data_IF_833316729270
#
_entry.id   IF_833316729270
#
_cell.length_a   1.000
_cell.length_b   1.000
_cell.length_c   1.000
_cell.angle_alpha   90.00
_cell.angle_beta   90.00
_cell.angle_gamma   90.00
#
_symmetry.space_group_name_H-M   'P 1'
#
loop_
_entity.id
_entity.type
_entity.pdbx_description
1 polymer ?
#
# COMPACT_ATOMS: atom_id res chain seq x y z
N UNK A 1 -0.61 -24.70 6.31
CA UNK A 1 -0.69 -23.72 6.52
C UNK A 1 -2.43 -23.55 6.00
N UNK A 2 -3.48 -22.29 6.93
CA UNK A 2 -4.35 -21.86 6.31
C UNK A 2 -4.50 -21.07 4.68
N UNK A 3 -5.42 -21.06 4.49
CA UNK A 3 -5.46 -20.02 3.30
C UNK A 3 -5.90 -18.99 3.71
N UNK A 4 -5.44 -17.82 3.18
CA UNK A 4 -5.97 -16.37 3.35
C UNK A 4 -7.13 -16.12 3.70
N UNK A 5 -8.20 -16.39 2.96
CA UNK A 5 -9.86 -16.95 3.12
C UNK A 5 -10.05 -17.08 4.42
N UNK A 6 -9.47 -18.22 4.70
CA UNK A 6 -9.65 -19.06 6.20
C UNK A 6 -9.30 -18.26 7.21
N UNK A 7 -7.78 -17.46 6.63
CA UNK A 7 -7.51 -16.51 8.01
C UNK A 7 -8.37 -15.74 8.36
N UNK A 8 -8.63 -15.32 7.04
CA UNK A 8 -9.79 -13.85 7.12
C UNK A 8 -10.81 -13.87 7.47
N UNK A 9 -11.57 -15.16 7.31
CA UNK A 9 -12.73 -15.28 7.81
C UNK A 9 -13.20 -15.92 9.86
N UNK A 10 -11.58 -16.16 9.71
CA UNK A 10 -11.54 -16.56 11.38
C UNK A 10 -11.37 -15.22 11.60
N UNK A 11 -10.31 -14.34 10.88
CA UNK A 11 -10.56 -12.65 11.93
C UNK A 11 -11.73 -11.97 11.67
N UNK A 12 -12.39 -12.22 11.29
CA UNK A 12 -13.65 -11.53 11.17
C UNK A 12 -14.84 -12.29 12.10
N UNK A 13 -14.51 -13.95 12.49
CA UNK A 13 -15.28 -14.66 13.62
C UNK A 13 -14.71 -13.91 14.85
N UNK A 14 -13.36 -13.73 14.72
CA UNK A 14 -12.63 -13.06 16.69
C UNK A 14 -13.80 -12.07 16.43
N UNK A 15 -13.29 -10.87 15.64
CA UNK A 15 -13.29 -9.55 15.49
C UNK A 15 -15.29 -9.27 16.17
N UNK A 16 -16.31 -10.13 15.85
CA UNK A 16 -17.76 -10.23 16.44
C UNK A 16 -17.67 -10.81 17.08
N UNK A 17 -16.43 -12.07 17.98
CA UNK A 17 -17.21 -11.72 19.26
C UNK A 17 -16.74 -11.11 20.13
N UNK A 18 -15.62 -10.16 19.61
CA UNK A 18 -15.11 -9.07 20.44
C UNK A 18 -16.12 -8.07 20.72
N UNK A 19 -16.51 -7.40 19.45
CA UNK A 19 -17.75 -6.74 19.26
C UNK A 19 -19.06 -7.07 19.84
N UNK A 20 -19.18 -8.13 20.46
CA UNK A 20 -20.64 -8.34 21.18
C UNK A 20 -19.90 -8.56 22.54
N UNK A 21 -18.91 -9.00 23.13
CA UNK A 21 -18.65 -8.96 24.11
C UNK A 21 -18.55 -7.56 24.96
N UNK A 22 -17.80 -6.82 23.80
CA UNK A 22 -17.83 -5.57 24.14
C UNK A 22 -19.18 -4.44 24.33
N UNK A 23 -20.21 -5.25 23.72
CA UNK A 23 -21.56 -4.60 23.77
C UNK A 23 -22.09 -5.13 25.18
N UNK A 24 -21.91 -6.18 25.32
CA UNK A 24 -22.20 -6.77 26.95
C UNK A 24 -21.89 -5.88 27.36
N UNK A 25 -20.28 -5.90 27.59
CA UNK A 25 -20.08 -5.03 28.91
C UNK A 25 -20.41 -3.31 29.23
N UNK A 26 -20.46 -2.93 27.78
CA UNK A 26 -21.34 -1.48 27.91
C UNK A 26 -22.67 -1.67 27.94
N UNK A 27 -23.41 -2.54 27.93
CA UNK A 27 -24.73 -2.86 28.24
C UNK A 27 -25.05 -2.62 30.38
N UNK A 28 -24.11 -3.64 30.47
CA UNK A 28 -23.50 -3.79 31.71
C UNK A 28 -23.68 -3.05 32.73
N UNK A 29 -22.47 -1.74 32.25
CA UNK A 29 -22.31 -0.70 32.77
C UNK A 29 -23.14 0.77 32.94
N UNK A 30 -24.02 0.33 31.57
CA UNK A 30 -25.37 1.24 31.64
C UNK A 30 -26.01 0.55 32.96
N UNK A 31 -26.74 -0.59 33.08
CA UNK A 31 -27.46 -0.62 33.74
C UNK A 31 -26.87 -0.98 34.84
N UNK A 32 -25.80 -0.85 35.25
CA UNK A 32 -25.10 -0.59 36.57
C UNK A 32 -25.24 0.82 37.23
N UNK A 33 -24.75 1.98 36.01
CA UNK A 33 -24.49 3.56 36.34
C UNK A 33 -26.72 3.58 36.78
N UNK A 34 -27.34 3.30 35.70
CA UNK A 34 -28.94 3.70 35.91
C UNK A 34 -29.06 3.27 37.23
N UNK A 35 -28.81 2.00 37.78
CA UNK A 35 -29.31 1.26 39.23
C UNK A 35 -28.66 2.32 40.19
N UNK A 36 -27.76 3.10 40.09
CA UNK A 36 -27.22 3.91 41.42
C UNK A 36 -27.76 5.06 41.32
N UNK A 37 -28.56 5.24 40.27
CA UNK A 37 -29.11 6.79 40.03
C UNK A 37 -30.54 6.64 40.31
N UNK A 38 -31.08 5.66 40.36
CA UNK A 38 -32.42 5.38 39.93
C UNK A 38 -33.08 5.91 38.90
N UNK A 39 -32.66 5.77 37.74
CA UNK A 39 -32.70 6.06 36.18
C UNK A 39 -33.08 5.08 35.53
N UNK A 40 -33.28 3.61 35.87
CA UNK A 40 -33.86 2.49 34.79
C UNK A 40 -34.68 3.04 33.87
N UNK A 41 -35.75 3.49 34.45
CA UNK A 41 -36.88 3.98 33.46
C UNK A 41 -36.58 4.63 32.87
N UNK A 42 -36.02 5.94 32.86
CA UNK A 42 -35.12 7.13 32.34
C UNK A 42 -34.51 7.34 30.77
N UNK A 43 -33.55 5.99 31.11
CA UNK A 43 -32.80 5.97 29.75
C UNK A 43 -32.31 4.59 29.50
N UNK A 44 -32.67 4.07 28.48
CA UNK A 44 -32.22 3.06 27.41
C UNK A 44 -30.69 2.50 28.07
N UNK A 45 -30.43 1.65 28.64
CA UNK A 45 -29.07 0.60 28.78
C UNK A 45 -28.71 0.18 27.29
N UNK A 46 -29.33 -0.14 26.86
CA UNK A 46 -29.31 -0.76 25.60
C UNK A 46 -28.22 -0.13 24.69
N UNK A 47 -27.23 -1.19 23.99
CA UNK A 47 -26.19 -0.73 22.99
C UNK A 47 -26.05 -1.15 22.09
N UNK A 48 -26.65 -0.15 20.74
CA UNK A 48 -26.63 -1.30 19.57
C UNK A 48 -25.38 -1.08 18.83
N UNK A 49 -24.83 -2.83 18.01
CA UNK A 49 -23.55 -2.92 17.78
C UNK A 49 -22.91 -1.70 16.84
N UNK A 50 -24.11 -0.95 15.94
CA UNK A 50 -23.47 0.29 15.18
C UNK A 50 -22.49 1.41 16.57
N UNK A 51 -23.00 1.44 17.35
CA UNK A 51 -22.47 1.97 18.12
C UNK A 51 -21.40 1.49 18.92
N UNK A 52 -21.07 0.32 19.23
CA UNK A 52 -20.06 0.01 19.87
C UNK A 52 -18.40 -0.23 18.90
N UNK A 53 -17.65 1.12 19.40
CA UNK A 53 -16.42 1.92 18.38
C UNK A 53 -15.39 0.94 18.66
N UNK A 54 -15.48 -0.13 18.12
CA UNK A 54 -13.66 -0.79 17.92
C UNK A 54 -13.61 -0.92 16.18
N UNK A 55 -12.34 -0.91 16.37
CA UNK A 55 -11.76 -0.50 14.93
C UNK A 55 -12.10 -1.57 14.22
N UNK A 56 -12.41 -2.71 14.07
CA UNK A 56 -12.69 -3.54 13.25
C UNK A 56 -14.42 -4.60 13.60
N UNK A 57 -15.04 -3.52 13.91
CA UNK A 57 -16.37 -4.16 14.46
C UNK A 57 -17.22 -3.57 13.42
N UNK A 58 -17.62 -4.13 12.22
CA UNK A 58 -18.13 -4.05 11.23
C UNK A 58 -19.46 -3.45 11.19
N UNK A 59 -20.08 -3.70 12.21
CA UNK A 59 -21.04 -2.60 12.24
C UNK A 59 -21.05 -1.08 12.32
N UNK A 60 -20.33 -1.29 13.32
CA UNK A 60 -19.95 0.18 13.72
C UNK A 60 -19.36 0.85 12.15
N UNK A 61 -18.36 0.66 11.66
CA UNK A 61 -17.35 1.04 10.30
C UNK A 61 -18.47 0.92 9.24
N UNK A 62 -19.59 -0.10 8.96
CA UNK A 62 -20.74 0.35 7.78
C UNK A 62 -22.03 0.01 8.71
N UNK A 63 -22.23 1.01 9.58
CA UNK A 63 -23.92 0.92 10.06
C UNK A 63 -24.95 0.81 9.19
N UNK A 64 -24.81 1.49 8.09
CA UNK A 64 -25.73 1.41 6.84
C UNK A 64 -26.15 -0.23 5.98
N UNK A 65 -25.16 -1.00 6.21
CA UNK A 65 -25.00 -1.90 5.59
C UNK A 65 -25.41 -3.53 6.11
N UNK A 66 -26.09 -4.54 5.35
CA UNK A 66 -26.59 -5.69 5.70
C UNK A 66 -25.27 -6.59 6.19
N UNK A 67 -25.67 -7.45 6.98
CA UNK A 67 -24.56 -8.38 7.49
C UNK A 67 -23.81 -8.65 6.51
N UNK A 68 -24.01 -9.53 5.11
CA UNK A 68 -23.38 -9.77 4.35
C UNK A 68 -22.47 -8.60 3.61
N UNK A 69 -23.70 -7.63 3.11
CA UNK A 69 -22.54 -6.31 2.73
C UNK A 69 -21.37 -6.22 3.91
N UNK A 70 -21.55 -6.16 4.97
CA UNK A 70 -20.37 -6.29 6.34
C UNK A 70 -19.12 -7.06 6.33
N UNK A 71 -19.28 -8.33 5.70
CA UNK A 71 -18.39 -9.04 5.58
C UNK A 71 -17.74 -9.28 4.73
N UNK A 72 -18.27 -8.89 3.11
CA UNK A 72 -17.53 -8.45 1.87
C UNK A 72 -16.82 -7.31 2.25
N UNK A 73 -17.22 -6.17 3.08
CA UNK A 73 -16.36 -5.19 3.28
C UNK A 73 -15.42 -4.77 4.37
N UNK A 74 -15.43 -6.17 5.08
CA UNK A 74 -14.83 -6.78 5.88
C UNK A 74 -13.38 -7.72 5.41
N UNK A 75 -13.92 -8.25 4.70
CA UNK A 75 -12.48 -9.12 3.96
C UNK A 75 -11.93 -8.10 2.57
N UNK A 76 -12.45 -6.94 1.97
CA UNK A 76 -11.83 -5.89 1.63
C UNK A 76 -10.81 -4.93 2.19
N UNK A 77 -11.31 -4.54 3.58
CA UNK A 77 -10.68 -4.05 4.51
C UNK A 77 -9.08 -4.80 5.07
N UNK A 78 -9.81 -6.10 5.34
CA UNK A 78 -8.09 -7.07 5.81
C UNK A 78 -7.42 -7.09 4.79
N UNK A 79 -7.86 -7.33 3.04
CA UNK A 79 -7.11 -7.47 2.49
C UNK A 79 -5.95 -6.07 2.42
N UNK A 80 -6.76 -5.45 2.14
CA UNK A 80 -6.22 -3.92 2.07
C UNK A 80 -5.24 -3.60 3.32
N UNK A 81 -5.72 -3.56 4.41
CA UNK A 81 -4.55 -4.04 5.55
C UNK A 81 -3.35 -4.74 5.20
N UNK A 82 -3.41 -6.02 4.78
CA UNK A 82 -2.47 -7.02 4.88
C UNK A 82 -1.28 -6.66 3.45
N UNK A 83 -2.18 -5.73 2.24
CA UNK A 83 -1.43 -5.49 1.17
C UNK A 83 -0.42 -4.34 1.65
N UNK A 84 -1.23 -3.07 2.55
CA UNK A 84 0.05 -2.04 3.54
C UNK A 84 0.63 -3.02 4.51
N UNK A 85 0.46 -3.94 5.07
CA UNK A 85 1.62 -4.59 6.25
C UNK A 85 2.80 -5.34 5.03
N UNK A 86 2.55 -5.80 3.94
CA UNK A 86 3.32 -6.47 3.21
C UNK A 86 4.48 -5.02 2.61
N UNK A 87 3.61 -4.30 1.97
CA UNK A 87 4.34 -2.96 1.18
C UNK A 87 5.25 -2.71 2.73
N UNK A 88 5.11 -2.69 3.89
CA UNK A 88 5.73 -2.37 5.29
C UNK A 88 7.07 -3.66 5.06
N UNK A 89 6.72 -4.56 5.11
CA UNK A 89 7.73 -5.86 4.78
C UNK A 89 8.96 -5.32 4.08
N UNK A 90 8.35 -5.11 2.41
CA UNK A 90 8.92 -5.03 1.06
C UNK A 90 9.74 -3.64 1.34
N UNK A 91 9.43 -2.65 2.00
CA UNK A 91 10.30 -1.25 2.23
C UNK A 91 11.44 -1.44 3.67
N UNK A 92 10.72 -2.91 4.46
CA UNK A 92 11.70 -3.34 5.54
C UNK A 92 11.20 -2.56 6.65
N UNK A 93 9.89 -1.75 6.69
CA UNK A 93 9.79 -1.39 7.79
C UNK A 93 8.99 -2.29 9.32
N UNK A 94 8.59 -3.21 8.51
CA UNK A 94 8.19 -4.55 8.90
C UNK A 94 8.77 -5.64 8.72
N UNK A 95 8.92 -7.03 9.68
CA UNK A 95 9.49 -8.09 9.78
C UNK A 95 8.06 -9.05 9.76
N UNK A 96 8.68 -10.25 9.25
CA UNK A 96 7.96 -11.61 9.84
C UNK A 96 8.30 -12.15 10.79
N UNK A 97 9.71 -11.78 11.52
CA UNK A 97 10.58 -12.52 11.91
C UNK A 97 10.31 -11.91 13.64
N UNK A 98 9.91 -10.77 13.34
CA UNK A 98 10.53 -9.93 14.44
C UNK A 98 9.04 -8.67 14.78
N UNK A 99 8.25 -8.70 15.88
CA UNK A 99 7.36 -7.51 15.61
C UNK A 99 7.62 -6.04 16.21
N UNK A 100 7.05 -5.26 15.64
CA UNK A 100 7.12 -3.71 15.78
C UNK A 100 7.69 -3.02 14.79
N UNK A 101 8.22 -1.73 14.59
CA UNK A 101 8.82 -1.06 14.03
C UNK A 101 10.85 -2.12 13.25
N UNK A 102 10.88 -2.19 12.16
CA UNK A 102 12.20 -2.27 11.97
C UNK A 102 12.80 -1.38 11.42
N UNK A 103 12.94 -0.74 10.63
CA UNK A 103 13.55 0.46 9.81
C UNK A 103 12.24 1.72 9.73
N UNK A 104 12.65 2.68 10.32
CA UNK A 104 11.66 3.62 11.01
C UNK A 104 12.60 5.08 11.16
N UNK A 105 13.80 4.97 11.02
CA UNK A 105 14.58 6.54 11.01
C UNK A 105 15.29 6.84 10.05
N UNK A 106 15.82 8.27 9.78
CA UNK A 106 15.72 8.54 8.78
C UNK A 106 17.48 8.25 8.19
N UNK A 107 17.65 7.62 6.39
CA UNK A 107 18.32 7.10 5.77
C UNK A 107 18.64 5.67 6.51
N UNK A 108 17.93 5.03 6.76
CA UNK A 108 18.00 3.74 7.26
C UNK A 108 18.22 2.92 5.75
N UNK A 109 19.15 1.88 5.71
CA UNK A 109 19.55 1.24 4.77
C UNK A 109 18.88 -0.57 4.95
N UNK A 110 19.19 -1.13 4.05
CA UNK A 110 19.13 -2.48 3.70
C UNK A 110 20.19 -3.46 5.16
N UNK A 111 21.37 -3.02 5.28
CA UNK A 111 22.19 -3.60 5.89
C UNK A 111 21.96 -2.68 7.48
N UNK A 112 21.03 -1.77 7.32
CA UNK A 112 20.38 -1.60 9.01
C UNK A 112 19.28 -2.45 9.63
N UNK A 113 18.73 -3.18 8.66
CA UNK A 113 17.50 -4.32 8.76
C UNK A 113 18.67 -5.24 8.78
N UNK A 114 19.54 -5.88 8.43
CA UNK A 114 19.92 -7.05 8.37
C UNK A 114 20.75 -6.98 9.73
N UNK A 115 21.64 -6.09 10.09
CA UNK A 115 21.89 -5.68 11.52
C UNK A 115 21.18 -6.50 12.48
N UNK A 116 19.80 -6.03 12.70
CA UNK A 116 18.38 -6.31 13.39
C UNK A 116 18.33 -7.91 12.68
N UNK A 117 18.13 -8.10 11.96
CA UNK A 117 17.63 -9.62 11.54
C UNK A 117 18.41 -9.81 10.22
N UNK A 118 19.70 -11.03 10.62
CA UNK A 118 20.36 -11.71 9.53
C UNK A 118 19.95 -11.81 8.54
N UNK A 119 19.08 -13.20 9.01
CA UNK A 119 18.58 -13.90 7.82
C UNK A 119 16.99 -13.90 7.77
N UNK A 120 16.70 -12.97 7.36
CA UNK A 120 15.33 -12.50 7.29
C UNK A 120 14.26 -13.43 6.14
N UNK A 121 13.10 -14.01 6.71
CA UNK A 121 12.23 -14.97 6.05
C UNK A 121 11.36 -14.10 4.94
N UNK A 122 11.47 -13.06 5.03
CA UNK A 122 11.04 -12.01 3.89
C UNK A 122 12.11 -10.72 3.43
N UNK A 123 13.17 -10.95 2.72
CA UNK A 123 13.94 -9.88 2.65
C UNK A 123 13.55 -8.58 2.08
N UNK A 124 13.99 -7.38 2.57
CA UNK A 124 13.28 -6.24 1.76
C UNK A 124 13.42 -5.52 0.66
N UNK A 125 13.42 -4.94 0.18
CA UNK A 125 13.52 -4.16 -1.22
C UNK A 125 15.56 -3.41 -0.81
N UNK A 126 16.50 -3.82 -1.49
CA UNK A 126 17.37 -3.12 -1.46
C UNK A 126 18.14 -1.88 -1.41
N UNK A 127 17.17 -1.45 -2.42
CA UNK A 127 17.40 0.06 -3.12
C UNK A 127 16.30 0.93 -2.52
N UNK A 128 15.15 0.96 -1.99
CA UNK A 128 14.24 1.83 -1.69
C UNK A 128 13.47 1.75 -2.81
N UNK A 129 13.60 1.36 -4.01
CA UNK A 129 12.47 1.83 -5.22
C UNK A 129 11.89 0.58 -5.32
N UNK A 130 10.48 0.48 -5.62
CA UNK A 130 9.51 -0.49 -5.93
C UNK A 130 8.63 -0.10 -7.64
N UNK A 131 9.15 -0.51 -8.60
CA UNK A 131 8.82 -0.20 -9.51
C UNK A 131 6.80 -0.80 -9.67
N UNK A 132 6.14 -0.12 -10.08
CA UNK A 132 4.78 0.02 -10.23
C UNK A 132 4.38 0.58 -12.07
N UNK A 133 4.50 -0.81 -12.96
CA UNK A 133 4.00 -0.25 -14.33
C UNK A 133 2.95 -1.09 -15.20
N UNK A 134 2.27 -0.59 -15.98
CA UNK A 134 1.24 -1.73 -16.60
C UNK A 134 1.80 -2.25 -17.62
N UNK A 135 1.55 -3.44 -17.57
CA UNK A 135 2.17 -4.66 -18.34
C UNK A 135 3.03 -5.67 -17.43
N UNK A 136 3.02 -6.76 -17.39
CA UNK A 136 3.76 -7.77 -17.24
C UNK A 136 5.55 -8.27 -17.55
N UNK A 137 6.27 -8.61 -16.70
CA UNK A 137 7.18 -8.55 -17.06
C UNK A 137 8.55 -7.49 -17.27
N UNK A 138 8.08 -6.36 -16.92
CA UNK A 138 9.15 -5.16 -16.98
C UNK A 138 10.14 -5.07 -15.70
N UNK A 139 10.04 -5.59 -14.55
CA UNK A 139 10.56 -5.77 -13.87
C UNK A 139 10.64 -7.01 -12.99
N UNK A 140 11.83 -6.99 -12.32
CA UNK A 140 11.83 -8.66 -12.18
C UNK A 140 11.37 -8.42 -10.00
N UNK A 141 11.60 -7.21 -9.80
CA UNK A 141 11.26 -7.26 -8.31
C UNK A 141 10.18 -5.91 -8.21
N UNK A 142 9.00 -6.03 -8.92
CA UNK A 142 7.68 -4.89 -9.03
C UNK A 142 7.18 -5.94 -8.36
N UNK A 143 6.17 -4.41 -8.03
CA UNK A 143 5.56 -4.56 -6.50
C UNK A 143 4.31 -5.91 -6.71
N UNK A 144 4.16 -6.16 -7.47
CA UNK A 144 3.00 -7.64 -7.72
C UNK A 144 3.32 -9.04 -7.65
N UNK A 145 5.39 -8.62 -8.32
CA UNK A 145 5.95 -10.10 -8.12
C UNK A 145 6.61 -10.30 -6.51
N UNK A 146 6.72 -9.21 -5.82
CA UNK A 146 7.02 -8.76 -4.43
C UNK A 146 6.13 -9.33 -3.54
N UNK A 147 4.50 -9.04 -4.02
CA UNK A 147 3.57 -9.27 -3.38
C UNK A 147 2.71 -10.67 -3.08
N UNK A 148 3.48 -11.67 -4.47
CA UNK A 148 2.96 -13.09 -4.30
C UNK A 148 4.31 -13.57 -3.96
N UNK A 149 5.56 -13.41 -3.87
CA UNK A 149 6.67 -13.54 -2.92
C UNK A 149 6.44 -13.46 -1.40
N UNK A 150 5.62 -12.49 -1.17
CA UNK A 150 4.62 -12.44 0.10
C UNK A 150 4.11 -13.20 0.89
N UNK A 151 3.17 -13.25 -0.15
CA UNK A 151 1.71 -14.14 -0.22
C UNK A 151 2.54 -16.18 0.03
N UNK A 152 3.51 -16.39 -0.88
CA UNK A 152 4.38 -17.72 -0.81
C UNK A 152 5.11 -17.83 0.73
N UNK A 153 5.95 -16.86 1.18
CA UNK A 153 6.03 -17.06 2.24
C UNK A 153 5.18 -17.09 3.10
N UNK A 154 4.34 -16.41 3.54
CA UNK A 154 3.33 -16.21 4.58
C UNK A 154 2.53 -17.48 4.93
N UNK A 155 1.80 -18.06 3.44
CA UNK A 155 0.75 -18.49 3.44
C UNK A 155 1.01 -20.40 2.82
N UNK A 156 2.40 -20.12 2.47
CA UNK A 156 3.03 -21.53 1.53
C UNK A 156 2.45 -21.53 0.07
N UNK A 157 3.75 -21.83 -1.29
CA UNK A 157 3.26 -22.13 -2.23
C UNK A 157 2.01 -22.70 -2.96
N UNK A 158 1.50 -23.68 -2.18
CA UNK A 158 0.70 -24.57 -2.18
C UNK A 158 -0.47 -23.58 -2.46
N UNK A 159 -0.92 -23.02 -1.70
CA UNK A 159 -1.86 -21.75 -1.57
C UNK A 159 -2.03 -20.61 -2.21
N UNK A 160 -0.81 -20.35 -2.87
CA UNK A 160 -0.98 -19.25 -3.84
C UNK A 160 -1.69 -18.74 -4.94
N UNK A 161 -2.52 -19.50 -5.72
CA UNK A 161 -3.25 -19.35 -6.79
C UNK A 161 -4.56 -19.08 -6.35
N UNK A 162 -4.94 -19.82 -5.01
CA UNK A 162 -6.28 -19.68 -4.63
C UNK A 162 -6.30 -18.40 -3.79
N UNK A 163 -5.09 -17.79 -2.88
CA UNK A 163 -5.02 -17.10 -2.27
C UNK A 163 -5.09 -15.10 -3.19
N UNK A 164 -4.34 -15.48 -4.13
CA UNK A 164 -4.13 -14.43 -5.74
C UNK A 164 -6.05 -14.32 -6.14
N UNK A 165 -6.60 -15.25 -6.50
CA UNK A 165 -7.85 -15.40 -6.53
C UNK A 165 -8.79 -14.65 -5.22
N UNK A 166 -8.56 -14.91 -4.14
CA UNK A 166 -9.58 -14.20 -3.07
C UNK A 166 -9.30 -13.26 -2.41
N UNK A 167 -7.97 -12.42 -3.21
CA UNK A 167 -7.65 -11.22 -3.09
C UNK A 167 -7.73 -10.47 -4.36
N UNK A 168 -8.11 -10.65 -5.32
CA UNK A 168 -8.43 -10.15 -6.45
C UNK A 168 -10.01 -9.67 -6.52
N UNK A 169 -10.73 -11.14 -5.96
CA UNK A 169 -12.07 -11.16 -5.73
C UNK A 169 -12.70 -10.12 -4.30
N UNK A 170 -11.87 -9.96 -3.47
CA UNK A 170 -11.98 -9.06 -2.37
C UNK A 170 -11.82 -7.75 -2.81
N UNK A 171 -11.02 -7.38 -3.89
CA UNK A 171 -10.53 -6.28 -4.04
C UNK A 171 -11.33 -5.39 -5.31
N UNK A 172 -12.61 -6.68 -5.95
CA UNK A 172 -13.13 -6.28 -6.67
C UNK A 172 -12.34 -6.10 -7.98
N UNK A 173 -10.93 -6.60 -7.91
CA UNK A 173 -10.05 -6.11 -9.37
C UNK A 173 -10.01 -7.40 -10.44
N UNK A 174 -9.96 -7.73 -11.79
CA UNK A 174 -9.92 -8.49 -12.43
C UNK A 174 -8.29 -9.05 -12.70
N UNK A 175 -7.07 -8.24 -12.55
CA UNK A 175 -5.57 -8.36 -12.17
C UNK A 175 -5.43 -7.89 -10.90
N UNK A 176 -4.43 -8.55 -10.30
CA UNK A 176 -4.04 -7.81 -9.06
C UNK A 176 -2.93 -6.76 -9.43
N UNK A 177 -2.61 -6.33 -10.15
CA UNK A 177 -1.83 -5.38 -11.44
C UNK A 177 -2.68 -4.14 -11.27
N UNK A 178 -3.96 -4.36 -11.52
CA UNK A 178 -4.72 -3.67 -11.50
C UNK A 178 -5.28 -2.75 -10.68
N UNK A 179 -4.83 -3.24 -9.00
CA UNK A 179 -5.10 -2.95 -8.14
C UNK A 179 -3.62 -1.67 -7.44
N UNK A 180 -2.96 -2.10 -7.51
CA UNK A 180 -1.84 -1.36 -7.37
C UNK A 180 -1.02 -0.06 -7.98
N UNK A 181 -1.54 -0.28 -9.90
CA UNK A 181 -1.53 0.84 -10.39
C UNK A 181 -2.89 1.89 -10.19
N UNK A 182 -3.78 1.36 -10.10
CA UNK A 182 -5.30 1.92 -9.93
C UNK A 182 -5.52 2.84 -8.65
N UNK A 183 -5.57 1.62 -7.73
CA UNK A 183 -5.82 1.94 -6.11
C UNK A 183 -5.18 2.08 -5.44
N UNK A 184 -4.08 1.37 -5.21
CA UNK A 184 -3.34 0.99 -4.21
C UNK A 184 -2.45 2.33 -3.30
N UNK A 185 -2.27 3.82 -4.14
CA UNK A 185 -1.94 4.56 -3.66
C UNK A 185 -2.83 5.47 -3.07
N UNK A 186 -4.00 5.25 -3.80
CA UNK A 186 -4.71 6.42 -2.86
C UNK A 186 -5.73 5.59 -1.93
N UNK A 187 -5.82 4.36 -1.95
CA UNK A 187 -5.77 3.65 -0.07
C UNK A 187 -4.49 4.24 0.59
N UNK A 188 -3.25 4.16 0.09
CA UNK A 188 -2.17 5.03 1.16
C UNK A 188 -2.35 5.92 1.54
N UNK A 189 -2.62 7.10 0.49
CA UNK A 189 -2.58 8.56 1.14
C UNK A 189 -3.94 8.75 1.87
N UNK A 190 -4.77 7.61 1.95
CA UNK A 190 -5.91 8.07 2.62
C UNK A 190 -5.80 7.48 3.89
N UNK A 191 -5.29 5.93 4.35
CA UNK A 191 -4.73 5.33 5.22
C UNK A 191 -3.85 6.69 6.41
N UNK A 192 -2.73 7.51 5.81
CA UNK A 192 -2.03 8.34 5.82
C UNK A 192 -2.74 9.79 6.23
N UNK A 193 -3.85 10.33 5.92
CA UNK A 193 -4.80 11.41 5.96
C UNK A 193 -3.97 12.14 5.29
N UNK A 194 -3.49 11.85 4.22
CA UNK A 194 -2.89 12.66 2.99
C UNK A 194 -1.38 12.87 3.24
N UNK A 195 -0.97 12.19 4.74
CA UNK A 195 0.31 12.29 4.40
C UNK A 195 1.35 11.29 4.60
N UNK A 196 1.45 10.97 3.00
CA UNK A 196 1.88 8.85 2.96
C UNK A 196 3.56 9.06 3.77
N UNK A 197 3.69 8.19 3.91
CA UNK A 197 5.46 7.69 3.92
C UNK A 197 5.73 6.41 2.87
N UNK A 198 4.76 6.20 1.83
CA UNK A 198 5.36 5.94 0.56
C UNK A 198 5.20 6.94 -0.52
N UNK A 199 5.93 7.54 -0.94
CA UNK A 199 6.00 8.31 -2.14
C UNK A 199 5.92 7.66 -3.23
N UNK A 200 5.28 8.33 -4.24
CA UNK A 200 5.00 7.89 -5.79
C UNK A 200 5.37 8.54 -6.70
N UNK A 201 6.71 8.45 -7.06
CA UNK A 201 7.47 9.07 -8.55
C UNK A 201 6.69 8.66 -9.51
N UNK A 202 6.07 9.51 -10.14
CA UNK A 202 5.04 9.22 -11.36
C UNK A 202 5.16 9.98 -12.30
N UNK A 203 5.62 9.56 -13.68
CA UNK A 203 5.23 10.32 -14.50
C UNK A 203 3.69 10.74 -15.38
N UNK A 204 3.52 11.82 -15.98
CA UNK A 204 2.62 13.17 -15.81
C UNK A 204 1.48 12.01 -16.03
N UNK A 205 1.16 11.22 -16.99
CA UNK A 205 0.13 10.29 -17.54
C UNK A 205 0.16 8.94 -16.51
N UNK A 206 1.21 8.56 -16.02
CA UNK A 206 1.38 7.37 -14.77
C UNK A 206 2.13 6.26 -15.50
N UNK A 207 2.30 6.14 -17.24
CA UNK A 207 3.20 5.20 -17.16
C UNK A 207 4.30 4.33 -16.75
N UNK A 208 4.99 5.87 -16.35
CA UNK A 208 6.20 5.12 -15.22
C UNK A 208 5.73 5.56 -13.90
N UNK A 209 5.28 4.67 -13.23
CA UNK A 209 6.11 4.45 -11.48
C UNK A 209 6.98 4.22 -10.68
N UNK A 210 7.41 4.60 -9.90
CA UNK A 210 7.73 3.75 -8.42
C UNK A 210 7.83 4.49 -7.00
N UNK A 211 7.19 3.53 -5.99
CA UNK A 211 7.47 3.97 -4.63
C UNK A 211 8.62 3.74 -4.47
N UNK A 212 8.81 4.78 -3.40
CA UNK A 212 10.09 5.00 -2.40
C UNK A 212 9.63 4.62 -0.67
N UNK A 213 10.28 4.51 -0.15
CA UNK A 213 10.12 4.88 1.23
C UNK A 213 10.45 5.72 2.10
N UNK A 214 10.17 6.91 2.51
CA UNK A 214 10.68 8.11 3.15
C UNK A 214 11.45 7.74 4.30
N UNK A 215 11.77 6.71 5.10
CA UNK A 215 12.55 6.79 6.02
C UNK A 215 13.89 6.35 5.34
N UNK A 216 13.57 5.36 4.40
CA UNK A 216 14.56 4.92 4.31
C UNK A 216 15.60 5.77 2.68
N UNK A 217 14.72 6.91 2.40
CA UNK A 217 15.24 8.06 1.80
C UNK A 217 16.91 8.64 1.69
N UNK A 218 17.63 8.23 0.49
CA UNK A 218 18.80 9.15 0.56
C UNK A 218 18.71 10.07 -0.72
N UNK A 219 19.45 11.17 0.03
CA UNK A 219 19.71 12.30 -1.51
C UNK A 219 20.12 11.78 -3.24
N UNK A 220 20.63 10.38 -2.95
CA UNK A 220 21.06 9.17 -4.14
C UNK A 220 19.59 8.87 -4.44
N UNK A 221 18.37 8.40 -4.12
CA UNK A 221 17.58 8.45 -4.17
C UNK A 221 16.54 8.38 -5.46
N UNK A 222 16.61 9.54 -6.08
CA UNK A 222 16.25 10.22 -7.06
C UNK A 222 17.12 9.55 -7.92
N UNK A 223 18.58 9.68 -7.61
CA UNK A 223 19.04 8.69 -8.68
C UNK A 223 18.79 7.39 -9.22
N UNK A 224 18.53 6.80 -8.09
CA UNK A 224 18.22 5.40 -7.92
C UNK A 224 16.55 5.28 -8.82
N UNK A 225 15.67 6.25 -9.00
CA UNK A 225 14.33 6.18 -9.85
C UNK A 225 14.61 6.29 -10.98
N UNK A 226 15.73 7.33 -11.22
CA UNK A 226 16.10 7.66 -13.04
C UNK A 226 16.62 6.29 -13.60
N UNK A 227 17.56 5.52 -12.59
CA UNK A 227 18.12 4.52 -13.41
C UNK A 227 17.29 3.40 -13.65
N UNK A 228 16.33 3.07 -12.58
CA UNK A 228 14.35 2.20 -13.22
C UNK A 228 14.05 2.91 -14.51
N UNK A 229 13.90 4.33 -14.09
CA UNK A 229 13.48 4.82 -15.20
C UNK A 229 13.81 4.69 -17.22
N UNK A 230 15.41 4.85 -16.78
CA UNK A 230 16.18 4.39 -18.02
C UNK A 230 15.90 2.90 -18.75
N UNK A 231 16.00 2.12 -17.46
CA UNK A 231 15.98 0.92 -18.16
C UNK A 231 14.76 0.11 -18.70
N UNK A 232 13.75 0.85 -17.98
CA UNK A 232 12.62 0.56 -18.27
C UNK A 232 12.03 1.37 -20.16
N UNK A 233 12.61 2.93 -20.65
CA UNK A 233 12.69 3.20 -21.77
C UNK A 233 13.17 2.38 -22.68
N UNK A 234 14.39 1.61 -22.38
CA UNK A 234 15.72 0.78 -22.95
C UNK A 234 14.43 -0.73 -23.14
N UNK A 235 13.82 -0.97 -22.22
CA UNK A 235 12.66 -2.04 -22.35
C UNK A 235 11.29 -1.80 -23.54
N UNK A 236 10.89 -0.67 -23.21
CA UNK A 236 10.27 -0.02 -23.90
C UNK A 236 10.37 -0.09 -25.56
N UNK A 237 11.54 1.00 -25.36
CA UNK A 237 12.55 0.61 -27.21
C UNK A 237 12.46 -0.76 -27.96
N UNK A 238 13.09 -1.47 -27.25
CA UNK A 238 12.93 -2.95 -27.52
C UNK A 238 11.74 -3.43 -27.94
N UNK A 239 10.52 -3.55 -27.21
CA UNK A 239 9.29 -4.06 -27.05
C UNK A 239 8.91 -2.68 -28.32
N UNK A 240 8.93 -1.64 -28.69
CA UNK A 240 8.39 -0.99 -30.11
C UNK A 240 9.16 -1.66 -31.43
N UNK A 241 10.72 -1.70 -30.96
CA UNK A 241 11.15 -2.43 -32.68
C UNK A 241 10.40 -4.00 -32.91
N UNK A 242 10.42 -4.93 -31.80
CA UNK A 242 9.62 -5.60 -32.31
C UNK A 242 8.38 -5.89 -32.63
N UNK A 243 7.46 -4.77 -32.20
CA UNK A 243 5.80 -4.77 -32.39
C UNK A 243 6.18 -4.03 -34.10
N UNK A 244 7.32 -3.25 -34.20
CA UNK A 244 7.72 -2.74 -35.71
C UNK A 244 7.66 -3.86 -36.02
N UNK A 245 8.44 -4.74 -36.41
CA UNK A 245 8.79 -5.88 -37.55
C UNK A 245 7.52 -6.87 -36.88
N UNK A 246 6.82 -6.81 -36.29
CA UNK A 246 5.91 -7.97 -36.32
C UNK A 246 4.40 -6.94 -37.11
N UNK A 247 4.63 -6.10 -37.14
CA UNK A 247 3.31 -5.16 -38.34
C UNK A 247 2.91 -5.05 -37.11
N UNK A 248 2.71 -4.67 -36.09
CA UNK A 248 2.19 -4.34 -34.94
C UNK A 248 1.60 -2.75 -34.74
N UNK A 249 1.16 -1.84 -35.50
CA UNK A 249 1.10 -0.81 -35.46
C UNK A 249 0.21 0.13 -34.71
N UNK A 250 -0.91 -0.67 -34.15
CA UNK A 250 -1.67 0.07 -33.04
C UNK A 250 -0.44 -0.31 -31.28
N UNK A 251 0.45 -1.75 -31.27
CA UNK A 251 1.15 -1.54 -30.47
C UNK A 251 2.09 -0.44 -30.34
N UNK A 252 3.00 -0.55 -31.87
CA UNK A 252 3.99 0.89 -31.64
C UNK A 252 3.55 1.92 -31.78
N UNK A 253 2.28 2.26 -31.72
CA UNK A 253 1.82 3.68 -31.55
C UNK A 253 1.66 3.96 -30.46
N UNK A 254 1.25 2.46 -29.22
CA UNK A 254 0.86 3.06 -28.14
C UNK A 254 2.52 3.23 -27.59
N UNK A 255 3.49 2.12 -27.70
CA UNK A 255 4.91 2.24 -27.05
C UNK A 255 5.95 3.73 -27.57
N UNK A 256 5.25 4.14 -28.66
CA UNK A 256 5.95 5.46 -29.10
C UNK A 256 5.05 6.84 -28.16
N UNK A 257 4.24 7.29 -27.78
CA UNK A 257 3.64 7.82 -26.90
C UNK A 257 3.83 7.84 -25.63
N UNK A 258 3.93 6.36 -24.92
CA UNK A 258 4.94 6.30 -23.79
C UNK A 258 5.81 6.98 -23.59
N UNK A 259 7.17 6.67 -24.89
CA UNK A 259 8.59 6.63 -25.18
C UNK A 259 8.79 8.21 -25.15
N UNK A 260 7.89 8.80 -25.84
CA UNK A 260 8.15 10.60 -25.79
C UNK A 260 7.36 11.49 -24.04
N UNK A 261 6.58 10.29 -23.92
CA UNK A 261 6.02 11.20 -22.03
C UNK A 261 7.38 10.79 -21.38
N UNK A 262 8.06 9.51 -21.18
CA UNK A 262 9.22 9.39 -20.60
C UNK A 262 9.92 10.00 -20.80
N UNK A 263 10.48 10.26 -21.86
CA UNK A 263 11.72 10.85 -22.13
C UNK A 263 11.64 12.43 -22.06
N UNK A 264 10.43 12.88 -22.07
CA UNK A 264 10.08 14.21 -21.45
C UNK A 264 10.49 14.44 -20.15
N UNK A 265 9.67 13.77 -19.32
CA UNK A 265 9.24 13.57 -17.67
C UNK A 265 10.78 13.67 -17.37
N UNK A 266 11.73 12.66 -17.57
CA UNK A 266 13.34 12.07 -17.39
C UNK A 266 13.96 13.37 -17.47
N UNK A 267 13.74 14.24 -18.87
CA UNK A 267 14.35 15.62 -18.98
C UNK A 267 14.25 16.52 -18.26
N UNK A 268 12.69 16.93 -18.32
CA UNK A 268 12.27 18.16 -17.62
C UNK A 268 11.84 18.04 -16.56
N UNK A 269 12.09 16.92 -15.99
CA UNK A 269 11.55 16.55 -14.40
C UNK A 269 12.60 15.70 -13.40
N UNK A 270 12.55 14.46 -14.26
CA UNK A 270 13.70 13.69 -12.79
C UNK A 270 14.88 13.72 -13.09
N UNK A 271 15.78 14.24 -14.16
CA UNK A 271 17.12 14.14 -14.35
C UNK A 271 17.55 15.78 -13.80
N UNK A 272 16.83 16.53 -13.45
CA UNK A 272 17.29 17.90 -12.80
C UNK A 272 16.81 17.61 -11.27
N UNK A 273 15.77 16.80 -11.32
CA UNK A 273 15.43 17.06 -9.89
C UNK A 273 16.93 15.93 -9.44
N UNK A 274 17.13 14.79 -10.01
CA UNK A 274 18.63 13.83 -9.62
C UNK A 274 19.70 14.66 -9.44
N UNK A 275 19.97 15.61 -10.20
CA UNK A 275 21.01 16.56 -9.65
C UNK A 275 21.16 16.91 -8.87
N UNK A 276 19.78 17.73 -8.05
CA UNK A 276 19.72 18.47 -7.09
C UNK A 276 19.94 17.29 -5.46
N UNK A 277 20.28 16.31 -5.90
CA UNK A 277 20.48 15.71 -4.58
C UNK A 277 19.41 16.03 -3.23
N UNK A 278 18.37 15.80 -3.45
CA UNK A 278 17.36 16.95 -2.55
C UNK A 278 17.43 15.98 -1.18
N UNK A 279 17.83 16.90 -0.42
CA UNK A 279 17.85 16.71 1.39
C UNK A 279 16.67 16.33 1.56
N UNK A 280 16.22 15.78 2.63
CA UNK A 280 14.44 15.90 3.49
C UNK A 280 15.12 15.55 4.90
N UNK A 281 14.10 16.05 5.90
CA UNK A 281 14.46 15.86 7.54
C UNK A 281 13.14 15.29 7.78
N UNK A 282 12.69 14.15 8.21
CA UNK A 282 12.40 13.08 8.82
C UNK A 282 11.27 14.51 10.15
N UNK A 283 11.97 15.25 10.73
CA UNK A 283 11.06 16.31 11.64
C UNK A 283 10.25 17.39 10.90
N UNK A 284 10.98 17.83 9.82
CA UNK A 284 9.98 18.74 9.32
C UNK A 284 8.27 18.03 9.16
N UNK A 285 8.28 16.61 8.86
CA UNK A 285 7.43 15.87 8.52
C UNK A 285 6.65 15.83 6.91
N UNK A 286 6.02 15.07 6.08
CA UNK A 286 5.70 15.20 5.01
C UNK A 286 5.20 15.74 4.09
N UNK A 287 4.73 17.04 4.40
CA UNK A 287 4.42 18.17 4.17
C UNK A 287 4.96 19.38 3.56
N UNK A 288 5.85 19.29 4.55
CA UNK A 288 7.29 20.36 4.07
C UNK A 288 7.96 19.32 3.38
N UNK A 289 8.17 18.06 3.47
CA UNK A 289 9.28 17.28 2.67
C UNK A 289 8.83 16.68 0.94
N UNK A 290 7.54 16.92 1.02
CA UNK A 290 6.92 16.19 -0.26
C UNK A 290 6.47 17.09 -1.43
N UNK A 291 6.57 18.33 -1.00
CA UNK A 291 7.04 19.53 -1.82
C UNK A 291 8.04 19.90 -2.64
N UNK A 292 9.21 19.46 -1.74
CA UNK A 292 10.56 19.83 -2.53
C UNK A 292 10.93 18.94 -3.57
N UNK A 293 10.03 17.82 -4.40
CA UNK A 293 10.00 17.01 -5.32
C UNK A 293 9.20 17.31 -6.75
N UNK A 294 8.05 18.69 -6.10
CA UNK A 294 7.24 19.01 -7.42
C UNK A 294 6.72 18.03 -8.10
N UNK A 295 6.80 18.08 -9.61
CA UNK A 295 6.27 17.32 -10.12
C UNK A 295 7.16 15.55 -10.69
N UNK A 296 8.40 15.76 -9.92
CA UNK A 296 8.73 13.97 -9.60
C UNK A 296 7.50 13.26 -9.22
N UNK A 297 7.01 13.95 -8.09
CA UNK A 297 5.95 12.84 -7.50
C UNK A 297 4.58 13.11 -7.63
N UNK A 298 3.66 11.90 -7.41
CA UNK A 298 2.30 12.09 -8.05
C UNK A 298 1.69 13.51 -7.00
N UNK A 299 0.54 13.98 -7.43
CA UNK A 299 0.13 14.97 -6.91
C UNK A 299 -0.94 14.91 -6.15
N UNK A 300 -0.80 15.37 -4.85
CA UNK A 300 -1.91 15.05 -3.53
C UNK A 300 -2.54 16.11 -2.97
N UNK A 301 -3.94 15.75 -3.55
CA UNK A 301 -4.71 17.01 -3.33
C UNK A 301 -5.00 17.98 -2.01
N UNK A 302 -4.45 18.88 -1.60
CA UNK A 302 -4.34 19.51 -0.07
C UNK A 302 -3.10 18.85 0.79
N UNK A 303 -2.21 18.45 0.05
CA UNK A 303 -0.82 18.72 0.65
C UNK A 303 -0.13 19.68 0.41
N UNK A 304 0.10 20.31 -0.46
CA UNK A 304 0.09 21.64 -0.70
C UNK A 304 0.24 22.87 0.27
N UNK A 305 0.78 23.18 0.74
CA UNK A 305 0.35 24.00 2.23
C UNK A 305 -0.17 25.51 1.54
N UNK A 306 -1.61 25.68 2.02
CA UNK A 306 -2.22 27.15 1.91
C UNK A 306 -0.14 27.91 2.52
N UNK A 307 0.07 28.96 1.50
CA UNK A 307 0.86 29.83 2.25
C UNK A 307 0.51 30.71 3.03
#
# INVERSE_FOLDING_TARGET
MKTLEQTVARHRDEWKSRSLEQQRLEIENNEAVAKLYGLEDEVPSYVPLERVSLTNNSAFRWPSKTPQERDALFAQSAIIDLISYAGGCMFGRYSLDEPGLILADQGSTLDDYLARIPNPTFLPDKDNVIPIVDGDDWFEDDIVDRFRVFLRTVFGEQHLEENLRFVTASLGVKRLRDYFVKSFYKDHVQRYKKRPIYWLFSSPKGSFNALIYMHRYTPSTVSTVLTYLREYVTKLESALQQAERSGNAKEADRLRKILVELNEYEYATLFPKASENVVIDLDDGVRANYPKFGAALKKIPGLEASQ
#
